data_IF_741624163317
#
_entry.id   IF_741624163317
#
_cell.length_a   1.000
_cell.length_b   1.000
_cell.length_c   1.000
_cell.angle_alpha   90.00
_cell.angle_beta   90.00
_cell.angle_gamma   90.00
#
_symmetry.space_group_name_H-M   'P 1'
#
loop_
_entity.id
_entity.type
_entity.pdbx_description
1 polymer ?
#
# COMPACT_ATOMS: atom_id res chain seq x y z
N UNK A 1 21.14 18.79 4.84
CA UNK A 1 19.91 18.02 4.17
C UNK A 1 19.07 18.12 3.39
N UNK A 2 18.89 17.80 2.41
CA UNK A 2 17.62 17.53 1.46
C UNK A 2 16.42 15.84 2.13
N UNK A 3 16.19 16.18 2.78
CA UNK A 3 15.11 15.12 3.80
C UNK A 3 14.11 14.86 2.40
N UNK A 4 13.85 15.64 1.81
CA UNK A 4 12.30 15.31 0.86
C UNK A 4 13.17 14.02 -0.83
N UNK A 5 14.21 13.90 -0.12
CA UNK A 5 14.69 12.82 -1.39
C UNK A 5 14.60 11.32 -0.22
N UNK A 6 14.10 11.82 1.11
CA UNK A 6 13.60 10.48 2.04
C UNK A 6 12.32 9.72 2.44
N UNK A 7 11.67 10.85 1.76
CA UNK A 7 9.79 10.60 1.69
C UNK A 7 9.90 11.72 2.82
N UNK A 8 10.37 12.89 3.65
CA UNK A 8 10.57 13.28 4.63
C UNK A 8 10.43 14.77 4.54
N UNK A 9 9.31 15.42 5.20
CA UNK A 9 9.86 17.07 5.36
C UNK A 9 9.93 17.37 6.81
N UNK A 10 10.40 18.31 7.17
CA UNK A 10 10.42 18.96 8.53
C UNK A 10 10.24 20.39 8.62
N UNK A 11 9.14 20.53 9.27
CA UNK A 11 8.62 21.81 9.13
C UNK A 11 8.91 22.32 10.76
N UNK A 12 9.22 23.56 10.65
CA UNK A 12 9.95 24.24 12.74
C UNK A 12 8.34 25.48 12.30
N UNK A 13 7.68 25.72 13.03
CA UNK A 13 7.22 26.96 13.49
C UNK A 13 7.63 28.37 14.13
N UNK A 14 7.58 29.05 13.10
CA UNK A 14 7.88 30.79 14.19
C UNK A 14 7.69 30.62 15.40
N UNK A 15 8.98 31.13 15.90
CA UNK A 15 8.66 31.11 17.65
C UNK A 15 8.71 30.03 18.45
N UNK A 16 9.28 28.26 17.51
CA UNK A 16 9.22 27.53 18.10
C UNK A 16 10.78 26.97 19.09
N UNK A 17 11.10 27.88 18.88
CA UNK A 17 12.77 28.38 19.62
C UNK A 17 12.60 29.94 20.11
N UNK A 18 13.65 30.07 21.42
CA UNK A 18 14.16 31.54 21.84
C UNK A 18 15.20 31.84 20.55
N UNK A 19 15.67 32.75 20.50
CA UNK A 19 16.77 33.59 19.56
C UNK A 19 18.09 33.06 19.76
N UNK A 20 18.57 32.65 21.20
CA UNK A 20 19.76 32.20 21.86
C UNK A 20 19.59 30.84 21.68
N UNK A 21 18.48 30.12 21.54
CA UNK A 21 18.48 28.65 21.36
C UNK A 21 18.51 27.95 20.16
N UNK A 22 19.38 26.79 20.44
CA UNK A 22 20.22 25.67 18.91
C UNK A 22 19.25 24.37 19.42
N UNK A 23 18.47 23.53 18.40
CA UNK A 23 17.90 22.20 19.07
C UNK A 23 18.38 21.26 17.69
N UNK A 24 18.65 20.17 18.14
CA UNK A 24 19.37 19.36 17.04
C UNK A 24 18.28 18.53 16.79
N UNK A 25 17.78 18.05 15.81
CA UNK A 25 17.06 17.19 15.40
C UNK A 25 17.74 16.18 14.71
N UNK A 26 17.17 14.88 14.88
CA UNK A 26 18.10 13.53 14.16
C UNK A 26 16.90 13.13 14.24
N UNK A 27 16.71 12.94 12.25
CA UNK A 27 15.84 11.94 11.79
C UNK A 27 16.77 11.00 10.94
N UNK A 28 16.36 9.18 10.86
CA UNK A 28 16.42 8.21 10.25
C UNK A 28 15.42 7.81 9.87
N UNK A 29 15.65 7.57 8.59
CA UNK A 29 14.85 6.57 7.68
C UNK A 29 15.27 4.92 7.66
N UNK A 30 14.09 4.14 8.42
CA UNK A 30 14.62 2.84 8.71
C UNK A 30 14.65 1.70 7.60
N UNK A 31 15.27 1.32 7.35
CA UNK A 31 15.52 0.40 6.12
C UNK A 31 14.35 -1.18 6.36
N UNK A 32 14.38 -1.23 7.63
CA UNK A 32 14.01 -2.36 8.17
C UNK A 32 13.88 -2.33 9.74
N UNK A 33 13.26 -2.88 10.30
CA UNK A 33 13.10 -3.61 12.14
C UNK A 33 11.80 -4.40 12.37
N UNK A 34 12.09 -4.61 14.08
CA UNK A 34 11.03 -5.79 14.48
C UNK A 34 9.90 -4.75 14.68
N UNK A 35 9.20 -4.68 13.45
CA UNK A 35 7.78 -3.73 14.07
C UNK A 35 6.21 -4.43 14.30
N UNK A 36 5.30 -4.03 14.82
CA UNK A 36 4.74 -4.70 15.59
C UNK A 36 3.60 -3.51 15.03
N UNK A 37 2.34 -3.94 13.92
CA UNK A 37 1.37 -2.76 13.92
C UNK A 37 0.22 -3.54 14.42
N UNK A 38 -0.91 -2.10 14.51
CA UNK A 38 -2.12 -2.65 14.73
C UNK A 38 -3.22 -3.61 13.76
N UNK A 39 -3.64 -4.31 14.60
CA UNK A 39 -4.33 -4.91 13.16
C UNK A 39 -4.90 -4.52 12.29
N UNK A 40 -5.07 -4.65 11.25
CA UNK A 40 -6.41 -4.47 9.75
C UNK A 40 -5.66 -3.48 9.64
N UNK A 41 -4.93 -2.79 9.71
CA UNK A 41 -3.37 -1.95 8.89
C UNK A 41 -2.44 -2.40 8.28
N UNK A 42 -2.40 -1.80 7.02
CA UNK A 42 -1.15 -2.08 5.93
C UNK A 42 -0.13 -0.68 6.34
N UNK A 43 0.79 -1.26 6.18
CA UNK A 43 2.40 -0.11 6.10
C UNK A 43 2.13 0.52 4.56
N UNK A 44 1.90 1.75 4.76
CA UNK A 44 1.72 2.69 3.09
C UNK A 44 3.25 3.90 3.55
N UNK A 45 3.92 4.14 4.51
CA UNK A 45 5.45 5.21 4.08
C UNK A 45 6.22 3.85 4.53
N UNK A 46 7.90 4.86 4.83
CA UNK A 46 8.77 4.28 5.60
C UNK A 46 8.27 4.44 6.79
N UNK A 47 9.12 3.87 7.80
CA UNK A 47 9.58 4.22 9.07
C UNK A 47 10.42 5.30 9.32
N UNK A 48 10.17 6.08 10.39
CA UNK A 48 11.49 6.97 10.97
C UNK A 48 11.44 7.59 11.89
N UNK A 49 12.75 7.42 12.31
CA UNK A 49 13.31 7.56 14.07
C UNK A 49 13.04 9.27 13.90
N UNK A 50 12.70 9.79 14.92
CA UNK A 50 12.80 11.35 14.89
C UNK A 50 13.09 12.15 16.64
N UNK A 51 14.25 11.97 16.48
CA UNK A 51 14.42 12.65 17.85
C UNK A 51 14.59 14.12 18.29
N UNK A 52 14.45 14.96 19.34
CA UNK A 52 14.95 16.41 19.21
C UNK A 52 15.82 16.31 20.51
N UNK A 53 17.05 17.08 20.33
CA UNK A 53 17.99 17.17 21.74
C UNK A 53 17.24 17.73 23.08
N UNK A 54 16.28 19.02 22.68
CA UNK A 54 15.63 19.17 23.86
C UNK A 54 14.18 19.38 22.94
N UNK A 55 12.95 19.89 24.26
CA UNK A 55 11.74 20.13 23.53
C UNK A 55 11.44 21.31 23.08
N UNK A 56 11.04 21.50 21.97
CA UNK A 56 10.37 23.37 21.27
C UNK A 56 9.18 23.40 21.74
N UNK A 57 9.18 24.76 21.11
CA UNK A 57 8.11 25.56 22.10
C UNK A 57 6.50 25.04 21.98
N UNK A 58 7.26 25.06 20.38
CA UNK A 58 5.78 24.91 19.14
C UNK A 58 5.78 22.89 18.96
N UNK A 59 5.05 22.72 18.40
CA UNK A 59 5.32 21.13 18.10
C UNK A 59 6.19 21.73 16.81
N UNK A 60 6.81 20.17 16.22
CA UNK A 60 7.16 19.87 15.13
C UNK A 60 6.36 19.34 14.10
N UNK A 61 6.54 19.80 12.79
CA UNK A 61 5.68 19.63 11.89
C UNK A 61 6.42 18.26 10.96
N UNK A 62 6.01 17.09 10.88
CA UNK A 62 6.24 15.97 10.08
C UNK A 62 5.73 15.99 9.24
N UNK A 63 5.93 15.92 7.79
CA UNK A 63 5.34 15.99 6.51
C UNK A 63 6.15 14.16 6.21
N UNK A 64 5.26 13.13 5.94
CA UNK A 64 5.58 11.77 5.34
C UNK A 64 5.19 11.53 4.51
N UNK A 65 5.60 10.80 3.46
CA UNK A 65 5.19 10.31 2.17
C UNK A 65 4.68 8.99 2.37
N UNK A 66 3.33 8.56 1.80
CA UNK A 66 2.97 7.71 1.44
C UNK A 66 2.96 7.18 0.45
N UNK A 67 2.47 5.50 -0.29
CA UNK A 67 2.60 5.25 -1.26
C UNK A 67 0.88 4.64 -2.01
N UNK A 68 0.09 5.50 -1.00
CA UNK A 68 -1.57 5.50 -1.68
C UNK A 68 -1.77 6.34 -2.39
N UNK A 69 -2.27 6.10 -3.70
CA UNK A 69 -2.78 6.99 -4.61
C UNK A 69 -4.05 7.19 -4.72
N UNK A 70 -4.26 8.56 -3.90
CA UNK A 70 -5.37 9.64 -3.69
C UNK A 70 -5.98 10.17 -4.40
N UNK A 71 -5.13 10.31 -5.68
CA UNK A 71 -5.96 10.99 -7.46
C UNK A 71 -6.64 9.99 -8.16
N UNK A 72 -7.73 10.85 -7.99
CA UNK A 72 -9.04 10.18 -8.34
C UNK A 72 -9.95 9.09 -7.12
N UNK A 73 -8.51 9.41 -6.11
CA UNK A 73 -9.96 8.26 -4.81
C UNK A 73 -9.79 9.05 -3.75
N UNK A 74 -10.33 10.31 -3.99
CA UNK A 74 -9.95 11.29 -2.40
C UNK A 74 -9.77 10.67 -1.07
N UNK A 75 -11.61 9.81 -1.09
CA UNK A 75 -11.82 9.62 0.11
C UNK A 75 -11.09 8.72 0.97
N UNK A 76 -10.18 7.87 0.14
CA UNK A 76 -9.32 6.98 0.71
C UNK A 76 -8.17 7.44 2.02
N UNK A 77 -7.95 8.85 2.38
CA UNK A 77 -8.25 9.95 2.90
C UNK A 77 -7.97 9.67 4.30
N UNK A 78 -9.18 9.02 4.46
CA UNK A 78 -9.84 9.25 6.16
C UNK A 78 -9.44 7.65 6.40
N UNK A 79 -9.02 6.82 5.67
CA UNK A 79 -8.31 5.44 6.37
C UNK A 79 -6.68 5.17 6.23
N UNK A 80 -6.42 6.81 6.17
CA UNK A 80 -4.83 6.89 6.23
C UNK A 80 -4.65 7.38 7.55
N UNK A 81 -4.11 6.71 8.90
CA UNK A 81 -3.58 7.20 10.10
C UNK A 81 -2.18 7.33 10.78
N UNK A 82 -1.70 7.84 11.01
CA UNK A 82 -0.48 7.44 11.85
C UNK A 82 -0.15 6.93 12.77
N UNK A 83 0.57 6.43 12.32
CA UNK A 83 1.30 4.83 13.69
C UNK A 83 2.21 5.49 14.44
N UNK A 84 2.75 5.65 15.88
CA UNK A 84 4.03 5.87 16.93
C UNK A 84 4.18 4.39 17.69
N UNK A 85 5.39 4.46 17.86
CA UNK A 85 6.07 3.83 19.11
C UNK A 85 6.91 4.57 19.37
N UNK A 86 7.25 4.83 21.04
CA UNK A 86 8.43 5.06 21.93
C UNK A 86 9.44 4.25 21.55
N UNK A 87 10.28 5.39 21.19
CA UNK A 87 11.94 4.89 21.10
C UNK A 87 12.56 3.90 22.42
N UNK A 88 11.96 4.09 23.86
CA UNK A 88 12.38 3.96 24.86
C UNK A 88 11.37 2.53 25.03
N UNK A 89 10.88 1.80 24.26
CA UNK A 89 10.39 0.87 23.98
C UNK A 89 11.61 -0.40 24.62
N UNK A 90 11.32 -1.28 25.93
CA UNK A 90 12.81 -1.77 26.32
C UNK A 90 13.06 -2.88 25.84
N UNK A 91 12.02 -3.52 24.51
CA UNK A 91 12.56 -4.53 24.05
C UNK A 91 11.46 -4.58 22.73
N UNK A 92 12.65 -5.57 21.98
CA UNK A 92 11.58 -5.48 20.83
C UNK A 92 10.36 -6.43 20.45
N UNK A 93 9.86 -6.61 19.90
CA UNK A 93 8.94 -5.45 18.73
C UNK A 93 8.91 -4.06 19.15
N UNK A 94 8.99 -3.48 18.21
CA UNK A 94 8.43 -1.94 18.12
C UNK A 94 7.34 -1.97 18.34
N UNK A 95 6.20 -1.58 19.13
CA UNK A 95 4.63 -1.37 19.38
C UNK A 95 4.16 -0.53 18.92
N UNK A 96 3.74 -0.50 17.39
CA UNK A 96 3.14 0.90 17.06
C UNK A 96 1.53 0.94 17.59
N UNK A 97 1.81 2.23 17.62
CA UNK A 97 -0.14 2.34 18.17
C UNK A 97 -0.89 3.66 17.35
N UNK A 98 -1.50 3.89 16.66
CA UNK A 98 -2.80 4.74 16.15
C UNK A 98 -2.60 5.81 16.99
N UNK A 99 -2.20 7.00 16.32
CA UNK A 99 -2.46 8.09 16.90
C UNK A 99 -3.58 8.79 16.63
N UNK A 100 -4.39 9.74 17.27
CA UNK A 100 -5.24 10.60 16.87
C UNK A 100 -4.39 12.06 16.32
N UNK A 101 -4.78 12.63 15.46
CA UNK A 101 -4.55 13.49 14.77
C UNK A 101 -3.59 13.46 13.43
N UNK A 102 -2.97 14.58 13.22
CA UNK A 102 -2.36 14.74 11.58
C UNK A 102 -3.34 14.62 10.24
N UNK A 103 -2.66 15.09 9.41
CA UNK A 103 -3.94 15.04 8.03
C UNK A 103 -3.13 14.66 7.19
N UNK A 104 -3.93 14.47 6.02
CA UNK A 104 -4.15 13.88 4.63
C UNK A 104 -4.70 14.26 3.87
N UNK A 105 -3.88 15.44 2.71
CA UNK A 105 -4.16 15.91 1.76
C UNK A 105 -4.75 15.11 0.78
N UNK A 106 -6.05 15.23 0.63
CA UNK A 106 -6.78 14.26 -0.70
C UNK A 106 -6.48 14.11 -2.15
N UNK A 107 -5.14 15.33 -2.40
CA UNK A 107 -4.24 15.04 -3.87
C UNK A 107 -2.78 15.02 -3.44
N UNK A 108 -2.60 14.23 -2.25
CA UNK A 108 -1.05 14.43 -2.00
C UNK A 108 -0.62 13.20 -1.65
N UNK A 109 1.15 12.69 -2.37
CA UNK A 109 1.35 11.54 -1.75
C UNK A 109 2.40 11.80 -0.19
N UNK A 110 1.89 12.70 0.47
CA UNK A 110 2.41 13.46 1.95
C UNK A 110 0.79 13.70 3.26
N UNK A 111 1.47 12.62 4.27
CA UNK A 111 0.26 13.18 5.29
C UNK A 111 1.65 14.17 6.10
N UNK A 112 0.67 15.08 7.34
CA UNK A 112 1.75 15.52 8.14
C UNK A 112 1.16 15.31 9.39
N UNK A 113 1.73 15.27 10.36
CA UNK A 113 1.37 15.30 11.77
C UNK A 113 2.46 16.07 12.84
N UNK A 114 1.99 16.87 13.98
CA UNK A 114 2.60 17.71 15.25
C UNK A 114 3.30 16.43 15.92
N UNK A 115 4.06 16.90 16.32
CA UNK A 115 5.42 16.05 17.04
C UNK A 115 5.94 17.07 18.56
N UNK A 116 6.26 16.54 19.39
CA UNK A 116 7.12 17.06 20.60
C UNK A 116 8.13 16.16 21.15
N UNK A 117 7.62 15.17 21.23
CA UNK A 117 9.23 13.79 21.34
C UNK A 117 9.45 12.83 20.71
N UNK A 118 10.75 12.25 21.16
CA UNK A 118 11.04 11.12 20.08
C UNK A 118 10.48 10.05 20.58
N UNK A 119 10.20 9.85 18.94
CA UNK A 119 9.52 8.70 18.17
C UNK A 119 9.71 8.19 16.96
N UNK A 120 9.39 6.87 16.67
CA UNK A 120 9.10 6.31 15.80
C UNK A 120 7.72 6.55 15.10
N UNK A 121 7.89 6.74 13.87
CA UNK A 121 6.51 7.52 13.47
C UNK A 121 6.16 6.62 11.80
N UNK A 122 5.08 6.29 11.52
CA UNK A 122 5.24 6.27 9.90
C UNK A 122 3.21 6.52 9.85
N UNK A 123 3.11 6.07 8.61
CA UNK A 123 1.53 6.23 8.05
C UNK A 123 1.39 4.29 7.87
N UNK A 124 0.22 4.42 8.02
CA UNK A 124 -0.41 3.30 8.37
C UNK A 124 -2.16 3.33 7.42
N UNK A 125 -2.62 2.55 6.53
CA UNK A 125 -3.83 2.15 5.65
C UNK A 125 -4.55 1.63 6.63
N UNK A 126 -5.94 1.39 6.43
CA UNK A 126 -6.70 0.76 6.97
C UNK A 126 -7.05 -0.14 6.08
N UNK A 127 -7.11 -1.67 6.53
CA UNK A 127 -7.74 -2.69 5.31
C UNK A 127 -9.04 -2.60 4.74
N UNK A 128 -9.40 -2.53 6.18
CA UNK A 128 -10.78 -3.05 6.11
C UNK A 128 -11.99 -2.21 7.42
N UNK A 129 -13.23 -2.28 7.08
CA UNK A 129 -13.94 -1.40 7.88
C UNK A 129 -15.20 -2.13 8.42
N UNK A 130 -15.72 -1.92 8.91
CA UNK A 130 -16.78 -2.76 10.04
C UNK A 130 -18.28 -1.90 9.11
N UNK A 131 -18.58 -2.83 8.50
CA UNK A 131 -20.10 -2.27 7.53
C UNK A 131 -20.87 -1.85 8.18
N UNK A 132 -21.20 -0.29 9.17
CA UNK A 132 -22.03 0.15 9.09
C UNK A 132 -22.24 0.54 8.24
N UNK A 133 -23.89 0.59 7.26
CA UNK A 133 -24.27 0.99 6.39
C UNK A 133 -24.70 2.23 7.32
N UNK A 134 -23.90 3.35 7.32
CA UNK A 134 -24.92 4.64 7.43
C UNK A 134 -25.62 5.32 6.04
N UNK A 135 -26.90 4.98 6.04
CA UNK A 135 -28.22 5.49 5.83
C UNK A 135 -27.52 6.50 4.90
N UNK A 136 -28.94 6.52 3.90
CA UNK A 136 -29.60 7.25 3.27
C UNK A 136 -28.61 8.95 3.26
N UNK A 137 -28.31 9.31 1.42
CA UNK A 137 -28.64 10.50 1.06
C UNK A 137 -29.87 10.83 0.91
N UNK A 138 -30.39 11.55 1.98
CA UNK A 138 -31.45 12.50 2.01
C UNK A 138 -31.43 14.01 1.32
N UNK A 139 -31.41 13.51 -0.01
CA UNK A 139 -31.43 14.19 -1.11
C UNK A 139 -33.04 15.09 -1.08
N UNK A 140 -33.03 15.92 0.19
CA UNK A 140 -34.31 16.87 0.28
C UNK A 140 -34.61 18.00 -0.89
N UNK A 141 -35.04 17.50 -2.63
CA UNK A 141 -35.96 18.09 -3.26
C UNK A 141 -36.89 18.62 -3.42
N UNK A 142 -37.14 19.39 -2.32
CA UNK A 142 -38.11 20.29 -2.63
C UNK A 142 -38.54 20.98 -3.90
N UNK A 143 -39.71 19.98 -4.39
CA UNK A 143 -40.48 19.93 -5.66
C UNK A 143 -41.85 20.48 -5.23
N UNK A 144 -42.42 21.33 -4.86
CA UNK A 144 -44.13 21.93 -4.37
C UNK A 144 -44.01 21.11 -5.86
N UNK A 145 -45.68 20.71 -6.12
CA UNK A 145 -46.59 20.93 -7.07
C UNK A 145 -47.73 20.49 -6.58
N UNK A 146 -48.72 21.30 -6.46
CA UNK A 146 -50.61 21.36 -5.63
C UNK A 146 -51.11 19.50 -7.37
N UNK A 147 -51.81 18.73 -6.63
CA UNK A 147 -53.25 18.60 -7.17
C UNK A 147 -54.04 18.06 -6.58
N UNK A 148 -55.31 18.11 -6.66
CA UNK A 148 -56.45 17.84 -5.73
C UNK A 148 -57.41 16.53 -5.65
N UNK A 149 -57.79 15.96 -4.70
CA UNK A 149 -58.62 15.16 -4.45
C UNK A 149 -59.20 13.79 -4.23
N UNK A 150 -59.49 13.52 -3.35
CA UNK A 150 -60.92 12.22 -2.82
C UNK A 150 -60.43 10.94 -3.22
N UNK A 151 -60.88 10.11 -2.44
CA UNK A 151 -61.87 10.03 -1.84
C UNK A 151 -61.89 8.42 -0.32
N UNK A 152 -62.43 8.81 1.00
CA UNK A 152 -63.28 8.13 1.97
C UNK A 152 -62.84 6.24 1.70
N UNK A 153 -62.36 6.01 2.63
CA UNK A 153 -62.60 4.15 2.94
C UNK A 153 -62.22 3.50 4.28
N UNK A 154 -62.51 3.23 5.54
CA UNK A 154 -61.83 2.50 6.66
C UNK A 154 -62.61 1.83 6.84
N UNK A 155 -62.49 1.05 8.27
CA UNK A 155 -61.55 -0.35 8.01
C UNK A 155 -62.57 -1.62 8.55
N UNK A 156 -61.38 -2.54 8.98
CA UNK A 156 -62.36 -3.29 10.06
C UNK A 156 -61.05 -4.66 9.94
N UNK A 157 -60.44 -5.37 11.09
CA UNK A 157 -60.28 -6.13 12.24
C UNK A 157 -60.58 -7.47 11.74
N UNK A 158 -59.61 -7.82 12.20
CA UNK A 158 -59.63 -8.97 13.39
C UNK A 158 -60.21 -10.56 13.82
N UNK A 159 -59.44 -11.61 14.20
CA UNK A 159 -59.94 -12.55 14.67
C UNK A 159 -59.22 -13.69 13.97
N UNK A 160 -58.23 -13.94 15.10
CA UNK A 160 -58.40 -15.21 15.87
C UNK A 160 -58.22 -16.48 15.60
N UNK A 161 -57.16 -17.38 16.56
CA UNK A 161 -56.81 -18.98 16.35
C UNK A 161 -57.69 -19.40 16.72
N UNK A 162 -57.26 -20.75 16.47
CA UNK A 162 -57.87 -22.05 16.80
C UNK A 162 -57.61 -22.91 16.14
N UNK A 163 -57.32 -24.59 16.32
CA UNK A 163 -56.52 -25.42 16.93
C UNK A 163 -56.37 -26.65 16.73
N UNK A 164 -55.68 -27.73 16.74
CA UNK A 164 -55.68 -29.07 16.92
C UNK A 164 -55.58 -29.84 15.99
N UNK A 165 -55.24 -31.26 15.42
CA UNK A 165 -54.09 -32.02 16.20
C UNK A 165 -53.78 -33.11 15.39
N UNK A 166 -52.23 -33.64 15.99
CA UNK A 166 -52.04 -34.97 15.82
C UNK A 166 -51.35 -35.74 14.78
N UNK A 167 -50.20 -36.59 14.97
CA UNK A 167 -49.94 -37.80 14.29
C UNK A 167 -49.34 -37.78 12.94
N UNK A 168 -48.09 -38.74 12.63
CA UNK A 168 -47.08 -39.23 13.20
C UNK A 168 -46.93 -39.72 12.11
N UNK A 169 -45.27 -40.00 12.35
CA UNK A 169 -44.41 -40.92 11.73
C UNK A 169 -43.01 -40.05 10.74
N UNK A 170 -41.99 -40.62 10.49
CA UNK A 170 -40.67 -40.77 10.21
C UNK A 170 -40.46 -41.56 8.56
N UNK A 171 -39.10 -41.50 8.62
CA UNK A 171 -38.79 -40.64 6.94
C UNK A 171 -38.32 -41.42 5.97
N UNK A 172 -38.32 -41.42 4.87
CA UNK A 172 -37.16 -42.04 3.80
C UNK A 172 -36.86 -40.77 2.75
N UNK A 173 -35.44 -40.70 2.77
CA UNK A 173 -34.96 -39.73 1.69
C UNK A 173 -35.40 -40.04 -0.02
N UNK A 174 -35.42 -38.57 -0.78
CA UNK A 174 -34.53 -38.38 -1.57
C UNK A 174 -35.45 -37.66 -2.78
N UNK A 175 -34.27 -36.04 -3.00
CA UNK A 175 -34.06 -35.43 -4.18
C UNK A 175 -35.15 -34.34 -4.35
N UNK A 176 -34.89 -33.17 -4.58
CA UNK A 176 -34.72 -32.21 -5.40
C UNK A 176 -36.10 -30.82 -5.29
N UNK A 177 -35.68 -29.80 -4.53
CA UNK A 177 -35.57 -28.49 -5.32
C UNK A 177 -36.81 -27.60 -4.97
N UNK A 178 -37.33 -27.10 -3.90
CA UNK A 178 -37.36 -25.28 -4.75
C UNK A 178 -37.88 -24.75 -3.41
N UNK A 179 -37.84 -23.63 -3.00
CA UNK A 179 -38.03 -22.67 -1.73
C UNK A 179 -39.21 -21.99 -1.82
N UNK A 180 -39.93 -21.43 -0.46
CA UNK A 180 -38.88 -20.65 0.28
C UNK A 180 -39.97 -20.91 1.82
N UNK A 181 -38.81 -20.86 3.02
CA UNK A 181 -39.46 -20.42 4.05
C UNK A 181 -38.30 -19.86 5.27
N UNK A 182 -38.71 -18.54 5.29
CA UNK A 182 -37.89 -17.62 6.41
C UNK A 182 -38.03 -18.39 8.21
N UNK A 183 -36.98 -18.18 7.94
CA UNK A 183 -36.27 -18.05 9.51
C UNK A 183 -35.49 -16.59 9.91
N UNK A 184 -36.09 -16.16 10.78
CA UNK A 184 -34.71 -15.05 11.09
C UNK A 184 -34.31 -15.36 12.22
N UNK A 185 -32.94 -15.44 11.72
CA UNK A 185 -31.29 -15.58 11.71
C UNK A 185 -30.77 -14.35 12.28
N UNK A 186 -30.94 -13.56 13.00
CA UNK A 186 -29.74 -12.13 13.31
C UNK A 186 -29.01 -12.75 13.27
N UNK A 187 -27.84 -12.99 12.76
CA UNK A 187 -26.63 -13.15 12.56
C UNK A 187 -26.19 -11.78 11.57
N UNK A 188 -25.50 -10.97 12.72
CA UNK A 188 -24.95 -9.90 12.33
C UNK A 188 -23.60 -10.34 12.05
N UNK A 189 -23.30 -11.11 11.09
CA UNK A 189 -22.03 -10.83 10.45
C UNK A 189 -21.77 -9.48 9.84
N UNK A 190 -20.81 -9.29 10.81
CA UNK A 190 -20.23 -7.91 10.07
C UNK A 190 -19.10 -8.40 9.02
N UNK A 191 -19.87 -8.32 7.94
CA UNK A 191 -19.50 -7.92 6.85
C UNK A 191 -18.04 -6.96 6.53
N UNK A 192 -16.86 -7.77 7.02
CA UNK A 192 -15.82 -6.55 6.43
C UNK A 192 -15.29 -6.29 5.08
N UNK A 193 -15.99 -4.82 5.04
CA UNK A 193 -15.79 -4.23 3.57
C UNK A 193 -14.07 -3.80 3.47
N UNK A 194 -13.90 -4.23 2.64
CA UNK A 194 -12.29 -3.56 1.55
C UNK A 194 -12.09 -2.28 1.84
N UNK A 195 -11.43 -0.84 2.35
CA UNK A 195 -11.66 -0.18 2.36
C UNK A 195 -10.84 0.64 1.06
N UNK A 196 -10.34 -0.35 0.11
CA UNK A 196 -9.47 0.06 -1.02
C UNK A 196 -8.10 0.58 -0.82
N UNK A 197 -7.81 0.83 0.22
CA UNK A 197 -6.20 1.47 0.64
C UNK A 197 -5.28 0.23 -0.26
N UNK A 198 -5.50 -1.20 -0.44
CA UNK A 198 -4.37 -2.10 -0.54
C UNK A 198 -4.64 -1.93 -2.15
N UNK A 199 -5.68 -1.79 -3.19
CA UNK A 199 -5.99 -1.60 -4.14
C UNK A 199 -5.38 -0.25 -4.56
N UNK A 200 -4.89 0.86 -4.00
CA UNK A 200 -4.71 1.86 -4.53
C UNK A 200 -2.98 2.25 -4.07
N UNK A 201 -2.43 1.53 -3.38
CA UNK A 201 -0.98 0.94 -3.53
C UNK A 201 -0.18 1.11 -4.50
N UNK A 202 0.45 2.30 -4.88
CA UNK A 202 2.08 2.21 -5.98
C UNK A 202 3.27 1.83 -5.67
N UNK A 203 3.63 0.78 -6.16
CA UNK A 203 5.00 0.37 -5.76
C UNK A 203 5.73 1.11 -6.65
N UNK A 204 7.08 0.95 -6.49
CA UNK A 204 8.51 1.50 -6.91
C UNK A 204 8.93 0.58 -7.81
N UNK A 205 9.22 -0.03 -9.25
CA UNK A 205 9.99 -1.05 -9.66
C UNK A 205 11.96 -0.29 -9.94
N UNK A 206 12.97 -0.65 -9.86
CA UNK A 206 14.08 0.06 -10.46
C UNK A 206 15.44 -0.56 -10.80
N UNK A 207 15.64 -0.62 -11.72
CA UNK A 207 16.49 -1.76 -12.70
C UNK A 207 18.34 -1.05 -11.99
N UNK A 208 19.22 -1.42 -11.46
CA UNK A 208 20.31 -1.37 -11.18
C UNK A 208 21.42 -2.44 -11.64
N UNK A 209 22.44 -1.70 -12.46
CA UNK A 209 23.57 -2.80 -12.43
C UNK A 209 24.75 -2.77 -11.81
N UNK A 210 25.77 -4.54 -12.22
CA UNK A 210 27.33 -4.42 -11.73
C UNK A 210 27.93 -5.03 -12.77
N UNK A 211 28.87 -4.58 -13.19
CA UNK A 211 29.85 -4.87 -13.86
C UNK A 211 30.54 -6.05 -12.94
N UNK A 212 30.73 -7.39 -13.71
CA UNK A 212 31.26 -8.50 -13.25
C UNK A 212 32.04 -8.85 -13.86
N UNK A 213 32.93 -8.18 -14.47
CA UNK A 213 33.95 -9.05 -15.24
C UNK A 213 33.70 -9.26 -16.85
N UNK A 214 32.94 -9.91 -17.32
CA UNK A 214 32.54 -10.51 -19.03
C UNK A 214 31.19 -10.16 -18.83
N UNK A 215 30.43 -10.32 -17.94
CA UNK A 215 29.21 -10.14 -17.69
C UNK A 215 28.85 -9.13 -17.13
N UNK A 216 27.56 -8.22 -17.23
CA UNK A 216 26.83 -7.11 -16.57
C UNK A 216 25.92 -7.93 -16.35
N UNK A 217 25.59 -7.74 -14.70
CA UNK A 217 24.87 -7.70 -13.87
C UNK A 217 23.34 -7.31 -13.49
N UNK A 218 22.25 -7.34 -14.54
CA UNK A 218 21.10 -6.51 -14.04
C UNK A 218 20.30 -7.48 -13.11
N UNK A 219 19.84 -6.39 -12.02
CA UNK A 219 18.89 -6.51 -11.03
C UNK A 219 17.89 -5.49 -11.11
N UNK A 220 16.10 -6.17 -11.09
CA UNK A 220 15.24 -5.65 -11.18
C UNK A 220 14.65 -5.65 -9.75
N UNK A 221 14.65 -4.61 -8.73
CA UNK A 221 14.26 -4.43 -7.38
C UNK A 221 12.78 -3.54 -7.69
N UNK A 222 11.92 -4.66 -6.96
CA UNK A 222 10.53 -3.96 -6.54
C UNK A 222 10.14 -3.85 -5.17
N UNK A 223 9.63 -2.37 -4.52
CA UNK A 223 9.42 -1.85 -3.20
C UNK A 223 8.22 -1.00 -3.36
N UNK A 224 7.89 -0.83 -2.42
CA UNK A 224 6.66 0.28 -1.78
C UNK A 224 7.80 1.69 -1.69
N UNK A 225 8.61 1.90 -1.23
CA UNK A 225 9.54 2.57 -0.79
C UNK A 225 10.57 3.03 -1.87
N UNK A 226 10.92 3.65 -2.68
CA UNK A 226 12.20 4.25 -4.17
C UNK A 226 13.28 4.64 -2.71
N UNK A 227 12.66 5.39 -2.20
CA UNK A 227 14.33 5.94 -1.17
C UNK A 227 14.79 4.85 -0.94
N UNK A 228 13.92 3.77 0.28
CA UNK A 228 14.33 2.88 1.00
C UNK A 228 15.45 2.01 0.19
N UNK A 229 14.92 1.85 -1.00
CA UNK A 229 15.90 0.71 -2.02
C UNK A 229 17.15 1.94 -2.54
N UNK A 230 17.17 3.01 -2.55
CA UNK A 230 18.03 3.67 -3.52
C UNK A 230 19.04 3.52 -2.06
N UNK A 231 18.52 3.78 -0.73
CA UNK A 231 19.91 3.64 0.57
C UNK A 231 19.93 2.38 0.34
N UNK A 232 19.19 0.96 0.27
CA UNK A 232 20.08 -0.11 0.04
C UNK A 232 20.97 0.01 -0.68
N UNK A 233 20.65 0.06 -2.08
CA UNK A 233 21.77 -0.09 -3.40
C UNK A 233 22.78 0.61 -2.59
N UNK A 234 22.84 1.72 -2.62
CA UNK A 234 24.34 2.47 -2.51
C UNK A 234 25.45 1.59 -1.00
N UNK A 235 24.37 1.44 0.21
CA UNK A 235 25.28 0.57 1.35
C UNK A 235 25.49 -0.65 0.58
N UNK A 236 24.79 -1.27 -0.09
CA UNK A 236 24.60 -2.81 -0.14
C UNK A 236 25.60 -2.98 -1.78
N UNK A 237 25.82 -2.37 -2.17
CA UNK A 237 26.06 -2.13 -4.00
C UNK A 237 26.80 -1.04 -4.34
N UNK A 238 27.85 -0.59 -3.69
CA UNK A 238 28.55 1.04 -3.86
C UNK A 238 28.65 1.11 -5.03
N UNK A 239 29.02 0.12 -6.15
CA UNK A 239 30.01 0.26 -7.20
C UNK A 239 28.53 -0.06 -8.78
N UNK A 240 27.16 -0.16 -8.07
CA UNK A 240 25.83 -0.70 -8.74
C UNK A 240 25.74 0.73 -9.67
N UNK A 241 24.99 1.05 -10.58
CA UNK A 241 24.79 2.60 -11.44
C UNK A 241 23.18 1.65 -11.24
N UNK A 242 22.75 3.23 -10.79
CA UNK A 242 21.24 3.43 -11.22
C UNK A 242 20.64 3.47 -12.49
N UNK A 243 19.97 2.80 -13.29
CA UNK A 243 18.68 2.70 -14.21
C UNK A 243 17.86 3.26 -13.90
N UNK A 244 16.99 3.16 -14.84
CA UNK A 244 15.43 4.12 -14.96
C UNK A 244 14.90 3.44 -13.64
N UNK A 245 13.62 3.81 -12.77
CA UNK A 245 12.55 3.79 -12.06
C UNK A 245 10.88 3.64 -12.89
N UNK A 246 10.60 2.67 -12.70
CA UNK A 246 8.75 2.82 -12.75
C UNK A 246 8.05 2.83 -11.77
N UNK A 247 6.83 3.15 -11.67
CA UNK A 247 6.14 3.58 -10.73
C UNK A 247 5.03 2.54 -11.16
N UNK A 248 4.30 1.67 -10.63
CA UNK A 248 3.25 1.05 -11.17
C UNK A 248 2.32 -0.09 -10.00
N UNK A 249 1.10 0.16 -10.15
CA UNK A 249 -0.13 -0.98 -9.35
C UNK A 249 -0.02 -2.18 -9.35
N UNK A 250 -0.08 -3.01 -8.90
CA UNK A 250 -0.40 -4.73 -8.71
C UNK A 250 -2.22 -4.54 -9.10
N UNK A 251 -2.14 -5.49 -10.29
CA UNK A 251 -3.42 -5.49 -10.84
C UNK A 251 -4.56 -6.66 -10.16
N UNK A 252 -3.35 -7.06 -9.00
CA UNK A 252 -4.71 -8.09 -7.64
C UNK A 252 -4.14 -7.66 -6.75
N UNK A 253 -5.03 -8.11 -5.79
CA UNK A 253 -4.78 -7.84 -4.73
C UNK A 253 -3.32 -9.08 -3.71
N UNK A 254 -3.64 -10.07 -4.01
CA UNK A 254 -2.69 -11.42 -3.82
C UNK A 254 -1.71 -11.57 -5.20
N UNK A 255 -1.57 -10.40 -6.25
CA UNK A 255 -0.91 -10.62 -7.54
C UNK A 255 0.74 -10.78 -7.16
N UNK A 256 1.09 -11.09 -8.34
CA UNK A 256 2.76 -11.11 -8.45
C UNK A 256 3.14 -10.23 -9.57
N UNK A 257 3.77 -9.38 -10.15
CA UNK A 257 4.41 -8.96 -11.26
C UNK A 257 5.35 -10.26 -12.05
N UNK A 258 5.57 -9.82 -13.24
CA UNK A 258 6.27 -11.15 -14.17
C UNK A 258 6.96 -10.50 -14.85
N UNK A 259 8.95 -10.30 -15.44
CA UNK A 259 9.34 -9.80 -15.88
C UNK A 259 9.25 -10.96 -16.96
N UNK A 260 8.94 -10.62 -18.34
CA UNK A 260 8.39 -11.65 -19.87
C UNK A 260 9.77 -11.65 -20.89
N UNK A 261 10.82 -12.26 -20.66
CA UNK A 261 11.82 -12.91 -21.53
C UNK A 261 11.39 -13.34 -22.78
N UNK A 262 11.97 -13.07 -23.90
CA UNK A 262 12.02 -14.18 -24.93
C UNK A 262 10.99 -13.22 -26.13
N UNK A 263 10.32 -11.80 -25.75
CA UNK A 263 9.30 -11.26 -26.84
C UNK A 263 9.63 -10.90 -27.77
N UNK A 264 9.36 -10.64 -28.65
CA UNK A 264 9.47 -10.01 -29.91
C UNK A 264 10.44 -8.37 -29.34
N UNK A 265 11.28 -8.01 -30.38
CA UNK A 265 12.17 -7.15 -29.61
C UNK A 265 11.77 -5.95 -30.97
N UNK A 266 12.03 -4.94 -30.99
CA UNK A 266 12.04 -3.95 -31.81
C UNK A 266 13.89 -3.83 -32.50
N UNK A 267 14.35 -3.53 -32.15
CA UNK A 267 16.05 -3.78 -32.24
C UNK A 267 16.69 -4.67 -32.66
N UNK A 268 17.44 -5.17 -33.07
CA UNK A 268 18.38 -5.71 -33.13
C UNK A 268 19.56 -6.43 -31.80
N UNK A 269 19.39 -7.73 -31.57
CA UNK A 269 19.71 -8.20 -30.43
C UNK A 269 21.41 -9.20 -30.56
N UNK A 270 21.45 -9.24 -31.90
CA UNK A 270 21.87 -10.49 -32.48
C UNK A 270 23.44 -10.38 -31.37
N UNK A 271 23.75 -11.98 -31.48
CA UNK A 271 25.14 -11.99 -30.51
C UNK A 271 24.71 -11.45 -28.65
N UNK A 272 24.22 -11.11 -28.22
CA UNK A 272 23.52 -10.96 -27.02
C UNK A 272 23.01 -12.14 -26.35
N UNK A 273 23.11 -12.54 -25.06
CA UNK A 273 22.53 -13.86 -24.01
C UNK A 273 22.09 -12.79 -23.05
N UNK A 274 20.76 -12.90 -22.85
CA UNK A 274 20.01 -12.15 -21.61
C UNK A 274 19.09 -13.51 -20.98
N UNK A 275 19.79 -14.01 -19.83
CA UNK A 275 19.54 -15.05 -19.07
C UNK A 275 18.94 -14.33 -17.64
N UNK A 276 17.39 -14.81 -17.33
CA UNK A 276 16.80 -14.76 -16.06
C UNK A 276 17.69 -15.74 -15.34
N UNK A 277 18.02 -15.34 -13.64
CA UNK A 277 18.76 -16.22 -13.14
C UNK A 277 17.45 -17.52 -12.41
N UNK A 278 15.66 -16.55 -12.43
CA UNK A 278 14.85 -17.31 -11.58
C UNK A 278 13.86 -17.44 -13.34
N UNK A 279 13.06 -18.32 -13.11
CA UNK A 279 12.01 -18.57 -14.40
C UNK A 279 11.30 -19.31 -13.43
N UNK A 280 9.86 -18.80 -13.64
CA UNK A 280 9.40 -17.31 -14.18
C UNK A 280 10.05 -16.55 -13.04
N UNK A 281 10.48 -15.02 -13.98
CA UNK A 281 10.89 -14.05 -13.16
C UNK A 281 9.69 -13.27 -12.39
N UNK A 282 9.04 -13.61 -11.61
CA UNK A 282 7.98 -13.24 -10.39
C UNK A 282 8.32 -12.70 -9.21
N UNK A 283 7.64 -11.46 -8.72
CA UNK A 283 7.77 -10.64 -7.88
C UNK A 283 6.02 -10.51 -6.60
N UNK A 284 6.29 -11.36 -6.09
CA UNK A 284 4.94 -11.45 -5.30
C UNK A 284 4.81 -10.47 -4.48
N UNK A 285 3.43 -9.98 -4.60
CA UNK A 285 3.40 -8.49 -3.88
C UNK A 285 3.32 -8.69 -2.37
N UNK A 286 3.04 -9.60 -1.88
CA UNK A 286 2.91 -9.68 -0.04
C UNK A 286 4.54 -10.28 0.23
N UNK A 287 5.25 -10.57 -0.58
CA UNK A 287 6.74 -10.31 -0.12
C UNK A 287 7.57 -9.05 -0.54
N UNK A 288 7.08 -8.18 -1.63
CA UNK A 288 7.28 -6.87 -1.65
C UNK A 288 7.12 -6.06 -0.42
N UNK A 289 5.58 -6.37 0.04
CA UNK A 289 5.15 -5.51 1.11
C UNK A 289 6.17 -5.96 2.49
N UNK A 290 7.14 -7.43 2.81
CA UNK A 290 7.37 -7.82 3.71
C UNK A 290 9.07 -6.73 3.73
N UNK A 291 9.75 -6.14 2.53
CA UNK A 291 10.70 -5.21 2.34
C UNK A 291 10.95 -4.39 3.53
N UNK A 292 11.71 -4.79 4.44
CA UNK A 292 11.97 -3.90 5.66
C UNK A 292 11.64 -4.19 7.12
N UNK A 293 11.01 -5.48 6.79
CA UNK A 293 10.88 -6.42 8.34
C UNK A 293 12.18 -6.70 9.03
N UNK A 294 11.92 -7.70 10.00
CA UNK A 294 13.22 -7.77 10.23
C UNK A 294 13.87 -9.60 9.92
N UNK A 295 12.91 -9.89 9.44
CA UNK A 295 13.17 -11.66 8.44
C UNK A 295 13.17 -11.33 7.04
N UNK A 296 13.34 -9.70 6.38
CA UNK A 296 13.30 -9.83 5.23
C UNK A 296 13.71 -8.91 5.14
N UNK A 297 15.19 -8.64 4.77
CA UNK A 297 16.33 -7.29 4.82
C UNK A 297 16.42 -6.99 3.47
N UNK A 298 16.46 -8.09 2.73
CA UNK A 298 16.70 -7.85 1.33
C UNK A 298 15.58 -7.68 0.50
N UNK A 299 15.57 -6.58 -0.61
CA UNK A 299 15.14 -6.36 -1.55
C UNK A 299 14.75 -7.38 -2.72
N UNK A 300 13.27 -7.64 -2.78
CA UNK A 300 12.31 -8.39 -3.64
C UNK A 300 13.11 -8.34 -4.73
N UNK A 301 14.04 -9.00 -5.75
CA UNK A 301 14.47 -8.59 -7.07
C UNK A 301 14.77 -10.06 -8.01
N UNK A 302 14.47 -9.45 -8.97
CA UNK A 302 14.82 -10.63 -10.26
C UNK A 302 16.54 -10.07 -10.57
N UNK A 303 17.07 -11.34 -10.77
CA UNK A 303 18.27 -10.97 -11.12
C UNK A 303 18.98 -11.60 -12.88
N UNK A 304 19.44 -10.99 -13.38
CA UNK A 304 19.46 -11.21 -14.53
C UNK A 304 20.70 -11.27 -15.46
N UNK A 305 21.21 -11.85 -16.23
CA UNK A 305 22.83 -12.13 -16.56
C UNK A 305 22.79 -11.47 -17.98
N UNK A 306 23.33 -10.33 -18.75
CA UNK A 306 23.53 -9.77 -19.82
C UNK A 306 25.27 -9.89 -20.41
N UNK A 307 25.15 -11.09 -21.28
CA UNK A 307 26.79 -11.05 -22.41
C UNK A 307 26.91 -10.91 -23.62
N UNK A 308 27.74 -10.59 -24.25
CA UNK A 308 27.87 -10.20 -25.21
C UNK A 308 29.22 -10.66 -25.96
N UNK A 309 28.21 -12.03 -27.27
CA UNK A 309 29.39 -12.82 -27.89
C UNK A 309 30.22 -11.86 -29.18
N UNK A 310 31.46 -12.51 -29.03
CA UNK A 310 32.17 -11.74 -30.13
C UNK A 310 30.85 -11.45 -30.99
N UNK A 311 31.29 -10.48 -31.93
CA UNK A 311 29.82 -9.61 -33.23
C UNK A 311 28.81 -9.54 -32.87
N UNK A 312 28.53 -9.50 -31.11
CA UNK A 312 27.25 -8.69 -31.00
C UNK A 312 27.22 -7.21 -31.27
N UNK A 313 26.00 -7.05 -31.60
CA UNK A 313 25.86 -5.48 -31.98
C UNK A 313 26.17 -4.68 -30.88
N UNK A 314 26.59 -3.11 -30.98
CA UNK A 314 27.64 -2.41 -29.93
C UNK A 314 26.89 -2.23 -29.13
N UNK A 315 25.48 -2.12 -28.94
CA UNK A 315 24.43 -1.68 -28.23
C UNK A 315 23.34 -2.03 -27.93
N UNK A 316 23.15 -2.79 -26.19
CA UNK A 316 21.41 -3.63 -26.64
C UNK A 316 20.71 -2.89 -25.92
N UNK A 317 19.56 -3.33 -26.83
CA UNK A 317 18.38 -2.16 -26.92
C UNK A 317 16.90 -3.49 -26.74
N UNK A 318 16.79 -3.94 -25.06
CA UNK A 318 16.24 -4.86 -24.93
C UNK A 318 15.26 -4.20 -23.94
N UNK A 319 13.45 -4.33 -24.17
CA UNK A 319 12.18 -4.04 -23.53
C UNK A 319 12.07 -5.74 -22.82
N UNK A 320 11.39 -5.37 -21.45
CA UNK A 320 11.05 -6.26 -20.81
C UNK A 320 9.63 -5.74 -20.59
N UNK A 321 8.29 -6.29 -20.95
CA UNK A 321 7.45 -6.39 -20.45
C UNK A 321 6.94 -6.79 -19.13
N UNK A 322 6.50 -5.91 -18.39
CA UNK A 322 5.87 -6.31 -16.91
C UNK A 322 4.72 -6.28 -16.77
N UNK A 323 4.17 -7.87 -16.82
CA UNK A 323 3.01 -8.06 -16.49
C UNK A 323 2.89 -8.26 -15.00
N UNK A 324 1.43 -8.46 -15.04
CA UNK A 324 0.28 -8.35 -13.58
C UNK A 324 0.33 -7.05 -13.02
N UNK A 325 0.81 -5.88 -13.61
CA UNK A 325 0.97 -4.50 -13.28
C UNK A 325 -0.93 -4.25 -13.95
N UNK A 326 -1.68 -2.96 -13.29
CA UNK A 326 -2.99 -2.75 -13.59
C UNK A 326 -2.87 -1.77 -14.98
N UNK A 327 -1.51 -1.52 -14.57
CA UNK A 327 -1.77 -0.25 -16.67
C UNK A 327 -0.30 -1.22 -17.06
N UNK A 328 -0.27 -1.32 -18.27
CA UNK A 328 0.90 -2.29 -18.62
C UNK A 328 2.14 -1.19 -19.37
N UNK A 329 3.12 -1.97 -18.41
CA UNK A 329 4.43 -1.26 -18.58
C UNK A 329 6.02 -2.04 -19.28
N UNK A 330 6.12 -0.94 -20.37
CA UNK A 330 7.51 -1.51 -20.59
C UNK A 330 9.04 -1.19 -19.61
N UNK A 331 9.57 -1.71 -19.78
CA UNK A 331 10.91 -1.87 -18.82
C UNK A 331 12.01 -1.00 -19.59
N UNK A 332 12.38 0.08 -19.80
CA UNK A 332 13.47 0.24 -20.14
C UNK A 332 14.42 -0.62 -20.66
N UNK A 333 15.33 -0.16 -21.96
CA UNK A 333 16.48 -0.51 -22.29
C UNK A 333 17.31 -0.64 -21.02
N UNK A 334 18.25 -1.79 -20.39
CA UNK A 334 19.29 -1.60 -19.87
C UNK A 334 20.83 -0.99 -21.33
N UNK A 335 21.05 0.70 -20.76
CA UNK A 335 22.01 1.15 -21.73
C UNK A 335 23.02 0.51 -21.32
N UNK A 336 23.43 -0.29 -22.13
CA UNK A 336 24.67 -1.34 -22.18
C UNK A 336 25.47 -1.24 -23.37
#
# INVERSE_FOLDING_TARGET
>A
MNWEKYGLRIGVQKESLLSSETVEAAVVALVGGQFQFPPNTVLVSAVYAVSLSKPLLKRLKLEIQHCVDLKGRPALSRHLKFAIAPVSTPSLPYLFSIVEGGEFSSNSGYGFIERKEFCLVCILGEEWTNGRSDDHDDDNIDSDDDDDTSSTGQPGASGACKESTKETNLPTNTVSVADPTTTPNTDHVNILQSTGVKEAMTYAGLIYYEEKGVEDLVTFAAVRDLNTLIEFIKSDSPRAERGQHVYFCFKDNDGCIELKFGTEQEKDITGWTIDPHMKPCRLHRHIVNKFGEANYPLPPSCLISVYGSPGAVPTLHYSIPLEGVADPILLPPPLM
#
